data_IF_856109666524
#
_entry.id   IF_856109666524
#
_cell.length_a   1.000
_cell.length_b   1.000
_cell.length_c   1.000
_cell.angle_alpha   90.00
_cell.angle_beta   90.00
_cell.angle_gamma   90.00
#
_symmetry.space_group_name_H-M   'P 1'
#
loop_
_entity.id
_entity.type
_entity.pdbx_description
1 polymer ?
#
# COMPACT_ATOMS: atom_id res chain seq x y z
N UNK A 1 -22.66 8.06 20.72
CA UNK A 1 -23.17 6.68 20.10
C UNK A 1 -24.23 6.34 20.97
N UNK A 2 -24.72 5.69 21.93
CA UNK A 2 -25.29 4.94 22.67
C UNK A 2 -26.63 5.57 22.22
N UNK A 3 -27.09 7.46 22.31
CA UNK A 3 -27.93 7.99 23.12
C UNK A 3 -29.14 7.53 21.07
N UNK A 4 -28.22 7.64 20.23
CA UNK A 4 -28.70 7.44 18.78
C UNK A 4 -29.32 5.56 18.73
N UNK A 5 -28.80 4.77 19.53
CA UNK A 5 -29.13 3.62 19.40
C UNK A 5 -30.31 3.15 19.86
N UNK A 6 -30.61 3.72 21.05
CA UNK A 6 -32.46 3.89 21.67
C UNK A 6 -33.05 4.40 20.72
N UNK A 7 -32.84 5.66 20.51
CA UNK A 7 -33.88 6.23 18.95
C UNK A 7 -33.68 5.68 17.89
N UNK A 8 -33.10 4.88 17.75
CA UNK A 8 -33.03 4.16 16.17
C UNK A 8 -33.91 2.68 16.25
N UNK A 9 -33.98 2.21 17.85
CA UNK A 9 -34.87 1.02 17.91
C UNK A 9 -36.10 1.40 18.71
N UNK A 10 -36.30 2.50 19.42
CA UNK A 10 -37.66 3.30 19.39
C UNK A 10 -37.96 4.70 18.92
N UNK A 11 -38.16 4.76 17.02
CA UNK A 11 -38.05 6.00 16.88
C UNK A 11 -39.45 6.86 17.39
N UNK A 12 -39.39 8.15 17.50
CA UNK A 12 -40.34 8.88 17.61
C UNK A 12 -41.35 8.74 16.41
N UNK A 13 -42.63 9.31 17.12
CA UNK A 13 -43.62 8.85 15.91
C UNK A 13 -43.67 10.09 15.08
N UNK A 14 -43.90 9.68 13.35
CA UNK A 14 -43.75 10.29 12.48
C UNK A 14 -41.71 10.48 11.97
N UNK A 15 -41.02 10.14 12.70
CA UNK A 15 -39.81 10.00 11.94
C UNK A 15 -39.31 8.66 11.12
N UNK A 16 -38.52 8.96 10.41
CA UNK A 16 -38.11 7.82 9.70
C UNK A 16 -36.39 8.50 9.50
N UNK A 17 -35.52 7.14 9.64
CA UNK A 17 -34.16 7.20 9.50
C UNK A 17 -34.02 6.51 8.39
N UNK A 18 -33.32 7.30 7.41
CA UNK A 18 -32.18 7.18 6.08
C UNK A 18 -31.19 7.36 6.31
N UNK A 19 -30.21 6.31 6.34
CA UNK A 19 -28.80 6.26 6.92
C UNK A 19 -28.02 5.67 5.67
N UNK A 20 -26.89 6.92 4.87
CA UNK A 20 -26.49 6.48 3.54
C UNK A 20 -24.53 6.23 4.08
N UNK A 21 -24.19 5.40 3.31
CA UNK A 21 -22.66 5.04 3.32
C UNK A 21 -22.25 4.36 2.45
N UNK A 22 -20.75 5.11 1.76
CA UNK A 22 -19.97 4.06 1.08
C UNK A 22 -19.28 3.45 1.66
N UNK A 23 -19.24 2.80 3.02
CA UNK A 23 -17.95 1.89 3.48
C UNK A 23 -19.16 0.77 4.77
N UNK A 24 -19.95 0.25 4.51
CA UNK A 24 -21.21 -0.69 5.71
C UNK A 24 -20.27 -1.26 6.40
N UNK A 25 -19.28 -1.75 5.59
CA UNK A 25 -18.42 -2.18 6.87
C UNK A 25 -18.01 -2.26 7.89
N UNK A 26 -17.40 -0.53 7.93
CA UNK A 26 -17.47 0.32 9.15
C UNK A 26 -18.90 0.84 9.98
N UNK A 27 -19.87 0.44 9.56
CA UNK A 27 -20.84 0.75 10.19
C UNK A 27 -20.98 -0.47 11.35
N UNK A 28 -21.62 -0.18 12.58
CA UNK A 28 -21.49 -0.93 13.63
C UNK A 28 -22.77 -2.32 13.39
N UNK A 29 -22.77 -3.51 13.74
CA UNK A 29 -23.31 -4.40 13.75
C UNK A 29 -25.34 -4.33 14.00
N UNK A 30 -24.94 -3.63 15.30
CA UNK A 30 -26.05 -3.29 16.23
C UNK A 30 -26.99 -1.97 15.23
N UNK A 31 -26.31 -1.19 14.32
CA UNK A 31 -27.03 0.13 13.95
C UNK A 31 -27.33 -0.94 12.16
N UNK A 32 -26.96 -1.79 11.75
CA UNK A 32 -26.73 -2.64 11.00
C UNK A 32 -28.60 -3.82 11.01
N UNK A 33 -28.41 -4.33 11.94
CA UNK A 33 -29.40 -4.59 12.25
C UNK A 33 -30.80 -4.66 12.88
N UNK A 34 -31.04 -2.90 13.00
CA UNK A 34 -32.08 -2.24 13.22
C UNK A 34 -32.64 -1.44 11.91
N UNK A 35 -31.47 -1.74 10.53
CA UNK A 35 -32.16 -1.25 9.51
C UNK A 35 -32.28 -1.84 8.39
N UNK A 36 -33.18 -1.62 7.82
CA UNK A 36 -33.51 -2.04 6.34
C UNK A 36 -32.42 -2.04 5.09
N UNK A 37 -31.67 -2.26 5.37
CA UNK A 37 -30.58 -2.32 4.20
C UNK A 37 -30.77 -2.63 2.99
N UNK A 38 -30.30 -1.59 1.84
CA UNK A 38 -30.75 -1.62 0.27
C UNK A 38 -29.48 -1.07 -0.41
N UNK A 39 -28.81 -2.46 -1.22
CA UNK A 39 -27.34 -2.07 -1.74
C UNK A 39 -27.59 -1.70 -2.89
N UNK A 40 -26.93 -0.06 -3.14
CA UNK A 40 -26.71 0.36 -4.26
C UNK A 40 -25.40 -0.27 -5.32
N UNK A 41 -25.81 -0.79 -6.18
CA UNK A 41 -24.37 -1.05 -6.66
C UNK A 41 -24.30 0.02 -7.76
N UNK A 42 -22.94 0.64 -8.41
CA UNK A 42 -23.27 0.97 -9.66
C UNK A 42 -23.75 0.65 -10.89
N UNK A 43 -24.75 1.94 -11.39
CA UNK A 43 -25.06 2.30 -12.10
C UNK A 43 -24.81 1.58 -13.50
N UNK A 44 -25.48 0.36 -14.17
CA UNK A 44 -24.98 -0.15 -15.84
C UNK A 44 -24.81 1.62 -16.91
N UNK A 45 -24.43 1.37 -17.70
CA UNK A 45 -24.48 2.19 -19.16
C UNK A 45 -25.78 2.73 -19.48
N UNK A 46 -26.83 1.09 -19.58
CA UNK A 46 -28.22 2.07 -19.71
C UNK A 46 -28.98 2.40 -18.84
N UNK A 47 -28.74 2.19 -17.49
CA UNK A 47 -29.69 2.76 -16.97
C UNK A 47 -29.39 4.44 -16.73
N UNK A 48 -28.07 4.64 -16.61
CA UNK A 48 -26.98 5.58 -16.66
C UNK A 48 -27.85 6.89 -18.12
N UNK A 49 -27.96 6.11 -19.34
CA UNK A 49 -28.45 6.77 -20.39
C UNK A 49 -29.87 7.28 -20.23
N UNK A 50 -30.80 6.20 -19.69
CA UNK A 50 -32.39 6.41 -19.28
C UNK A 50 -32.33 7.73 -18.30
N UNK A 51 -31.81 7.62 -17.47
CA UNK A 51 -31.71 8.88 -16.33
C UNK A 51 -31.40 10.09 -17.35
N UNK A 52 -30.49 10.48 -18.09
CA UNK A 52 -29.89 11.59 -18.65
C UNK A 52 -30.66 11.83 -19.46
N UNK A 53 -31.41 10.83 -20.43
CA UNK A 53 -32.32 10.93 -21.13
C UNK A 53 -34.05 11.57 -20.65
N UNK A 54 -34.11 11.44 -19.46
CA UNK A 54 -35.23 11.61 -18.64
C UNK A 54 -35.02 13.25 -18.79
N UNK A 55 -34.04 13.29 -17.75
CA UNK A 55 -33.53 14.71 -17.33
C UNK A 55 -33.47 15.85 -18.28
N UNK A 56 -32.89 14.86 -19.59
CA UNK A 56 -33.12 16.19 -21.00
C UNK A 56 -34.16 16.40 -21.82
N UNK A 57 -35.06 15.40 -21.21
CA UNK A 57 -36.81 15.16 -22.06
C UNK A 57 -37.31 16.12 -21.08
N UNK A 58 -37.06 16.87 -19.63
CA UNK A 58 -37.58 17.45 -18.66
C UNK A 58 -37.12 19.03 -18.99
N UNK A 59 -35.40 18.94 -19.07
CA UNK A 59 -35.00 20.22 -18.85
C UNK A 59 -35.62 20.83 -20.19
N UNK A 60 -35.44 20.12 -21.54
CA UNK A 60 -36.17 20.58 -22.80
C UNK A 60 -34.41 20.97 -23.28
N UNK A 61 -33.62 19.90 -22.80
CA UNK A 61 -32.09 20.15 -23.50
C UNK A 61 -32.39 19.29 -24.74
N UNK A 62 -31.98 19.67 -25.37
CA UNK A 62 -31.67 18.91 -27.20
C UNK A 62 -29.83 18.09 -27.23
N UNK A 63 -30.11 16.63 -27.27
CA UNK A 63 -28.74 16.21 -27.21
C UNK A 63 -29.48 14.56 -28.15
N UNK A 64 -27.82 14.42 -28.67
CA UNK A 64 -28.25 13.27 -29.29
C UNK A 64 -27.65 11.79 -28.71
N UNK A 65 -28.30 10.71 -29.22
CA UNK A 65 -28.28 9.53 -28.16
C UNK A 65 -26.73 8.69 -28.24
N UNK A 66 -26.30 9.14 -29.09
CA UNK A 66 -24.51 9.28 -28.96
C UNK A 66 -24.18 9.67 -27.89
N UNK A 67 -23.83 11.25 -27.70
CA UNK A 67 -23.44 11.98 -26.99
C UNK A 67 -23.89 11.19 -25.37
N UNK A 68 -25.74 11.06 -25.17
CA UNK A 68 -25.79 10.78 -24.09
C UNK A 68 -24.85 9.20 -24.02
N UNK A 69 -24.61 7.93 -24.61
CA UNK A 69 -24.13 7.09 -24.31
C UNK A 69 -22.44 7.28 -24.25
N UNK A 70 -21.88 8.50 -24.62
CA UNK A 70 -20.44 8.95 -24.50
C UNK A 70 -20.37 9.49 -22.84
N UNK A 71 -21.46 10.28 -22.44
CA UNK A 71 -21.59 10.34 -21.28
C UNK A 71 -21.76 9.68 -20.04
N UNK A 72 -22.43 8.46 -20.39
CA UNK A 72 -22.86 7.41 -19.64
C UNK A 72 -21.83 6.72 -19.41
N UNK A 73 -20.72 6.76 -20.49
CA UNK A 73 -19.56 5.95 -20.20
C UNK A 73 -18.69 6.98 -19.78
N UNK A 74 -18.58 7.93 -19.80
CA UNK A 74 -17.59 8.71 -19.26
C UNK A 74 -17.45 9.07 -17.56
N UNK A 75 -19.04 8.52 -17.11
CA UNK A 75 -19.64 9.10 -15.84
C UNK A 75 -19.23 7.31 -15.03
N UNK A 76 -18.54 6.22 -15.64
CA UNK A 76 -17.75 5.43 -15.09
C UNK A 76 -18.71 4.48 -13.99
N UNK A 77 -20.16 4.38 -14.22
CA UNK A 77 -21.14 4.15 -13.15
C UNK A 77 -21.62 5.25 -11.95
N UNK A 78 -21.58 6.01 -12.57
CA UNK A 78 -21.64 7.62 -11.61
C UNK A 78 -23.10 8.43 -12.00
N UNK A 79 -24.31 8.20 -11.23
CA UNK A 79 -25.28 9.19 -11.92
C UNK A 79 -25.08 10.34 -11.85
N UNK A 80 -24.58 11.04 -10.78
CA UNK A 80 -24.09 12.56 -10.14
C UNK A 80 -23.05 13.16 -11.49
N UNK A 81 -21.96 12.17 -11.93
CA UNK A 81 -21.11 12.49 -12.52
C UNK A 81 -21.22 12.63 -13.83
N UNK A 82 -22.23 12.08 -14.61
CA UNK A 82 -23.00 11.93 -16.15
C UNK A 82 -24.09 13.38 -15.62
N UNK A 83 -25.16 13.19 -14.53
CA UNK A 83 -25.82 14.75 -14.74
C UNK A 83 -24.81 16.05 -14.38
N UNK A 84 -23.41 16.11 -13.89
CA UNK A 84 -22.69 17.19 -13.91
C UNK A 84 -22.16 17.78 -15.38
N UNK A 85 -21.80 16.38 -15.81
CA UNK A 85 -21.71 16.25 -17.71
C UNK A 85 -22.48 17.11 -18.31
N UNK A 86 -23.82 16.54 -18.13
CA UNK A 86 -24.88 17.11 -18.92
C UNK A 86 -25.17 18.72 -18.97
N UNK A 87 -24.92 19.27 -17.10
CA UNK A 87 -25.01 20.15 -16.71
C UNK A 87 -24.32 21.66 -17.58
N UNK A 88 -22.63 20.67 -17.46
CA UNK A 88 -21.96 21.51 -18.01
C UNK A 88 -22.09 21.66 -19.87
N UNK A 89 -22.14 20.43 -20.11
CA UNK A 89 -22.56 21.37 -21.52
C UNK A 89 -23.64 21.53 -21.92
N UNK A 90 -24.85 21.77 -21.13
CA UNK A 90 -25.70 22.59 -21.28
C UNK A 90 -25.16 23.86 -21.26
N UNK A 91 -24.55 24.52 -20.21
CA UNK A 91 -23.79 25.80 -20.33
C UNK A 91 -23.09 26.17 -21.40
N UNK A 92 -22.20 25.16 -21.77
CA UNK A 92 -21.56 25.42 -23.35
C UNK A 92 -22.26 25.70 -24.39
N UNK A 93 -22.82 25.08 -23.99
CA UNK A 93 -24.21 25.10 -25.86
C UNK A 93 -25.75 25.17 -25.41
N UNK A 94 -25.50 26.86 -24.80
CA UNK A 94 -27.15 27.48 -25.40
C UNK A 94 -27.25 27.30 -26.29
N UNK A 95 -29.01 26.07 -26.05
CA UNK A 95 -30.29 26.27 -27.15
C UNK A 95 -29.36 25.50 -28.61
N UNK A 96 -28.67 24.82 -28.58
CA UNK A 96 -28.25 24.20 -29.45
C UNK A 96 -28.34 22.73 -29.24
N UNK A 97 -28.17 21.55 -30.18
CA UNK A 97 -27.99 20.54 -30.19
C UNK A 97 -26.75 19.56 -29.72
N UNK A 98 -26.47 19.31 -28.22
CA UNK A 98 -25.26 18.57 -28.31
C UNK A 98 -25.04 17.49 -28.62
N UNK A 99 -24.00 17.50 -29.48
CA UNK A 99 -23.43 16.53 -30.34
C UNK A 99 -22.34 15.03 -29.15
N UNK A 100 -22.29 14.54 -30.31
CA UNK A 100 -21.00 13.54 -29.18
C UNK A 100 -20.09 14.27 -29.95
N UNK A 101 -19.57 15.08 -31.03
CA UNK A 101 -18.22 15.81 -30.68
C UNK A 101 -18.12 16.99 -29.62
N UNK A 102 -18.89 17.28 -29.02
CA UNK A 102 -19.46 18.57 -27.88
C UNK A 102 -18.99 18.28 -26.54
N UNK A 103 -19.39 16.33 -26.59
CA UNK A 103 -19.24 15.75 -25.35
C UNK A 103 -17.46 15.31 -25.60
N UNK A 104 -16.60 15.11 -26.51
CA UNK A 104 -15.75 14.97 -26.90
C UNK A 104 -14.73 16.40 -25.98
N UNK A 105 -15.19 17.23 -26.83
CA UNK A 105 -14.57 18.58 -25.93
C UNK A 105 -14.35 19.02 -25.07
N UNK A 106 -15.91 18.68 -24.01
CA UNK A 106 -15.89 19.02 -22.06
C UNK A 106 -15.60 18.07 -21.64
N UNK A 107 -15.78 16.88 -22.07
CA UNK A 107 -15.10 15.92 -21.74
C UNK A 107 -13.31 15.44 -21.51
N UNK A 108 -13.33 15.92 -22.41
CA UNK A 108 -11.63 16.25 -22.35
C UNK A 108 -10.59 15.54 -23.46
N UNK A 109 -10.39 16.27 -24.27
CA UNK A 109 -8.89 15.98 -25.19
C UNK A 109 -8.40 16.52 -24.23
N UNK A 110 -7.67 17.06 -23.59
CA UNK A 110 -7.09 17.65 -22.62
C UNK A 110 -6.48 16.71 -21.12
N UNK A 111 -7.27 15.85 -20.92
CA UNK A 111 -7.56 14.58 -19.74
C UNK A 111 -6.42 13.47 -20.36
N UNK A 112 -7.17 13.55 -21.54
CA UNK A 112 -6.29 11.89 -22.65
C UNK A 112 -5.19 12.78 -22.68
N UNK A 113 -5.11 13.74 -23.19
CA UNK A 113 -3.19 14.34 -23.29
C UNK A 113 -2.34 13.88 -21.99
N UNK A 114 -2.90 14.41 -20.47
CA UNK A 114 -2.11 14.22 -19.81
C UNK A 114 -2.05 13.10 -18.85
N UNK A 115 -3.38 12.01 -18.84
CA UNK A 115 -3.32 10.72 -18.64
C UNK A 115 -2.08 9.77 -19.99
N UNK A 116 -1.98 10.10 -21.28
CA UNK A 116 -0.92 9.30 -22.13
C UNK A 116 0.32 10.19 -21.87
N UNK A 117 0.92 11.60 -21.39
CA UNK A 117 1.71 12.20 -21.05
C UNK A 117 2.78 11.11 -19.80
N UNK A 118 1.25 10.89 -18.61
CA UNK A 118 2.07 10.33 -17.50
C UNK A 118 2.14 8.55 -17.83
N UNK A 119 1.50 8.01 -18.51
CA UNK A 119 2.09 6.71 -19.29
C UNK A 119 3.38 6.63 -19.98
N UNK A 120 3.88 7.62 -21.04
CA UNK A 120 5.04 8.67 -21.97
C UNK A 120 6.01 8.56 -20.99
N UNK A 121 5.53 8.82 -20.03
CA UNK A 121 7.02 9.03 -18.70
C UNK A 121 7.58 8.08 -18.46
N UNK A 122 6.88 7.06 -17.70
CA UNK A 122 6.62 5.39 -17.79
C UNK A 122 7.45 4.68 -18.26
N UNK A 123 7.21 4.93 -19.74
CA UNK A 123 7.68 3.80 -20.71
C UNK A 123 8.85 5.04 -21.47
N UNK A 124 8.80 5.84 -21.10
CA UNK A 124 10.62 6.52 -21.17
C UNK A 124 11.56 6.68 -20.41
N UNK A 125 11.35 6.16 -18.93
CA UNK A 125 12.24 5.54 -17.94
C UNK A 125 12.41 6.74 -17.27
N UNK A 126 11.56 7.99 -17.58
CA UNK A 126 12.38 9.30 -16.92
C UNK A 126 11.27 9.76 -16.11
N UNK A 127 12.19 9.81 -14.69
CA UNK A 127 11.12 10.31 -13.61
C UNK A 127 11.21 11.81 -13.27
N UNK A 128 12.39 12.24 -13.98
CA UNK A 128 12.04 13.58 -14.29
C UNK A 128 10.98 14.24 -15.19
N UNK A 129 11.11 13.78 -16.31
CA UNK A 129 9.20 13.77 -16.78
C UNK A 129 7.95 13.38 -16.58
N UNK A 130 8.51 12.15 -15.43
CA UNK A 130 7.48 11.51 -14.47
C UNK A 130 6.43 12.82 -13.29
N UNK A 131 7.69 13.63 -12.50
CA UNK A 131 7.32 14.39 -12.03
C UNK A 131 7.04 16.02 -12.21
N UNK A 132 7.15 16.10 -13.85
CA UNK A 132 6.96 17.19 -13.99
C UNK A 132 5.64 16.62 -14.75
N UNK A 133 4.89 15.74 -14.44
CA UNK A 133 3.74 15.30 -15.32
C UNK A 133 2.87 15.44 -14.18
N UNK A 134 3.14 15.19 -13.09
CA UNK A 134 2.62 15.02 -11.60
C UNK A 134 2.23 16.49 -11.54
N UNK A 135 3.38 17.50 -11.66
CA UNK A 135 3.06 18.68 -11.07
C UNK A 135 1.99 19.32 -12.03
N UNK A 136 2.44 19.49 -13.40
CA UNK A 136 1.13 19.25 -14.92
C UNK A 136 -0.79 19.30 -14.12
N UNK A 137 -0.40 17.82 -13.63
CA UNK A 137 -1.85 17.38 -13.59
C UNK A 137 -2.41 18.15 -12.25
N UNK A 138 -1.36 18.39 -11.20
CA UNK A 138 -1.62 18.61 -9.93
C UNK A 138 -2.35 20.40 -10.00
N UNK A 139 -1.23 21.02 -11.30
CA UNK A 139 -1.58 22.73 -11.09
C UNK A 139 -2.92 22.59 -11.83
N UNK A 140 -3.28 21.59 -12.73
CA UNK A 140 -4.62 21.86 -13.30
C UNK A 140 -6.09 21.97 -12.62
N UNK A 141 -6.25 21.83 -11.22
CA UNK A 141 -6.90 22.11 -10.23
C UNK A 141 -7.75 21.13 -9.81
N UNK A 142 -7.43 19.61 -10.37
CA UNK A 142 -8.50 18.65 -10.31
C UNK A 142 -8.17 17.87 -8.83
N UNK A 143 -8.62 17.33 -8.55
CA UNK A 143 -8.02 16.47 -6.90
C UNK A 143 -7.08 15.45 -7.60
N UNK A 144 -6.26 15.51 -6.70
CA UNK A 144 -4.67 14.49 -7.22
C UNK A 144 -5.23 13.03 -7.11
N UNK A 145 -6.26 12.66 -5.90
CA UNK A 145 -7.04 11.41 -6.08
C UNK A 145 -7.88 10.90 -6.93
N UNK A 146 -8.58 11.78 -7.38
CA UNK A 146 -9.30 11.54 -8.80
C UNK A 146 -8.40 11.35 -10.22
N UNK A 147 -7.45 11.92 -9.92
CA UNK A 147 -6.25 11.83 -11.12
C UNK A 147 -5.82 10.48 -11.22
N UNK A 148 -5.40 9.93 -9.68
CA UNK A 148 -4.87 8.45 -9.34
C UNK A 148 -5.79 7.70 -10.10
N UNK A 149 -6.77 7.78 -9.73
CA UNK A 149 -8.31 6.94 -10.33
C UNK A 149 -8.32 7.04 -11.52
N UNK A 150 -8.12 8.17 -12.39
CA UNK A 150 -8.34 8.33 -13.86
C UNK A 150 -6.70 7.38 -14.46
N UNK A 151 -5.96 7.82 -14.10
CA UNK A 151 -4.73 6.77 -13.85
C UNK A 151 -4.62 5.22 -14.21
N UNK A 152 -5.38 4.84 -13.01
CA UNK A 152 -5.74 3.52 -12.28
C UNK A 152 -6.69 3.11 -14.23
N UNK A 153 -7.87 3.57 -14.42
CA UNK A 153 -8.82 2.95 -15.60
C UNK A 153 -8.22 3.17 -16.55
N UNK A 154 -6.87 4.17 -17.15
CA UNK A 154 -6.32 3.96 -17.98
C UNK A 154 -5.46 3.13 -18.34
N UNK A 155 -4.46 2.63 -17.01
CA UNK A 155 -3.85 1.61 -17.04
C UNK A 155 -4.46 0.43 -16.97
N UNK A 156 -5.78 0.23 -16.83
CA UNK A 156 -6.60 -1.32 -16.84
C UNK A 156 -6.89 -0.98 -18.41
N UNK A 157 -7.11 0.33 -19.15
CA UNK A 157 -7.49 -0.25 -20.70
C UNK A 157 -6.07 -0.37 -21.36
N UNK A 158 -5.17 -0.02 -21.08
CA UNK A 158 -4.20 -0.21 -21.66
C UNK A 158 -3.30 -1.59 -21.45
N UNK A 159 -4.11 -2.30 -20.14
CA UNK A 159 -3.66 -4.13 -19.98
C UNK A 159 -4.37 -4.49 -20.58
N UNK A 160 -5.76 -4.09 -20.61
CA UNK A 160 -6.87 -5.02 -21.88
C UNK A 160 -6.61 -4.95 -23.26
N UNK A 161 -6.08 -3.91 -23.89
CA UNK A 161 -5.88 -4.09 -25.30
C UNK A 161 -4.54 -4.88 -25.22
N UNK A 162 -3.77 -4.78 -24.69
CA UNK A 162 -2.57 -5.79 -24.20
C UNK A 162 -2.76 -7.56 -24.26
N UNK A 163 -4.29 -7.57 -23.58
CA UNK A 163 -3.88 -9.05 -23.77
C UNK A 163 -5.26 -9.14 -24.83
N UNK A 164 -5.63 -8.68 -25.17
CA UNK A 164 -7.04 -8.70 -26.53
C UNK A 164 -6.95 -8.61 -27.37
N UNK A 165 -5.05 -7.69 -28.08
CA UNK A 165 -4.49 -7.38 -28.97
C UNK A 165 -5.83 -6.78 -30.27
N UNK A 166 -6.48 -6.19 -29.26
CA UNK A 166 -7.44 -4.99 -30.03
C UNK A 166 -8.16 -4.61 -28.54
N UNK A 167 -8.92 -2.80 -29.39
CA UNK A 167 -9.54 -2.17 -28.36
C UNK A 167 -11.06 -3.02 -28.37
N UNK A 168 -11.18 -3.35 -26.84
CA UNK A 168 -12.86 -3.70 -26.84
C UNK A 168 -13.98 -3.06 -27.33
N UNK A 169 -14.92 -3.52 -27.82
CA UNK A 169 -15.88 -3.07 -27.77
C UNK A 169 -16.38 -1.40 -27.01
N UNK A 170 -16.32 -2.27 -25.42
CA UNK A 170 -16.84 -1.58 -24.46
C UNK A 170 -16.16 -0.54 -24.00
N UNK A 171 -14.74 -0.35 -24.60
CA UNK A 171 -13.50 0.72 -24.28
C UNK A 171 -13.89 1.67 -25.50
N UNK A 172 -14.03 1.28 -26.34
CA UNK A 172 -14.69 2.18 -27.72
C UNK A 172 -14.93 3.43 -27.67
N UNK A 173 -14.67 4.55 -28.07
CA UNK A 173 -15.13 5.90 -27.64
C UNK A 173 -15.16 7.03 -29.24
N UNK A 174 -13.76 7.03 -29.42
CA UNK A 174 -13.61 7.55 -30.67
C UNK A 174 -12.60 6.60 -31.65
N UNK A 175 -12.39 6.84 -32.91
CA UNK A 175 -11.65 6.50 -33.79
C UNK A 175 -9.99 7.16 -33.37
N UNK A 176 -9.54 8.13 -33.04
CA UNK A 176 -8.89 8.54 -32.50
C UNK A 176 -7.92 8.48 -31.27
N UNK A 177 -9.17 8.32 -30.05
CA UNK A 177 -8.91 7.70 -28.92
C UNK A 177 -8.22 6.47 -28.99
N UNK A 178 -8.95 5.51 -29.55
CA UNK A 178 -8.94 4.27 -29.84
C UNK A 178 -7.37 3.89 -30.55
N UNK A 179 -7.54 4.62 -31.39
CA UNK A 179 -6.00 4.45 -31.66
C UNK A 179 -4.83 4.87 -31.25
N UNK A 180 -5.30 6.20 -30.94
CA UNK A 180 -3.62 6.11 -29.46
C UNK A 180 -3.91 5.50 -28.35
N UNK A 181 -4.46 4.83 -27.89
CA UNK A 181 -4.88 4.14 -27.14
C UNK A 181 -3.79 2.66 -27.51
N UNK A 182 -4.25 2.35 -28.63
CA UNK A 182 -3.72 1.25 -29.01
C UNK A 182 -2.24 1.94 -29.37
N UNK A 183 -1.98 2.35 -29.88
CA UNK A 183 -0.17 2.88 -30.31
C UNK A 183 0.33 3.19 -28.81
N UNK A 184 -0.10 3.56 -27.74
CA UNK A 184 0.65 3.53 -26.38
C UNK A 184 -0.08 1.89 -25.78
N UNK A 185 -0.35 1.36 -25.74
CA UNK A 185 -0.44 -0.15 -25.22
C UNK A 185 0.81 -0.61 -25.95
N UNK A 186 1.40 -0.63 -26.75
CA UNK A 186 2.31 -1.52 -27.52
C UNK A 186 3.40 -0.75 -27.19
N UNK A 187 3.70 0.88 -26.75
CA UNK A 187 5.50 1.76 -26.35
C UNK A 187 4.96 1.28 -24.61
N UNK A 188 4.56 0.96 -23.64
CA UNK A 188 4.73 0.20 -22.35
C UNK A 188 5.04 -0.82 -22.35
N UNK A 189 5.24 -1.33 -21.24
CA UNK A 189 5.38 -2.92 -21.04
C UNK A 189 4.67 -3.25 -20.28
N UNK A 190 4.02 -4.47 -20.66
CA UNK A 190 2.66 -5.07 -19.93
C UNK A 190 3.33 -5.29 -18.55
N UNK A 191 4.34 -5.43 -17.92
CA UNK A 191 5.26 -5.86 -16.78
C UNK A 191 5.13 -4.54 -15.76
N UNK A 192 4.78 -3.26 -16.66
CA UNK A 192 4.98 -2.16 -16.19
C UNK A 192 3.91 -1.32 -16.01
N UNK A 193 2.84 -1.66 -16.82
CA UNK A 193 1.21 -1.60 -16.69
C UNK A 193 0.62 -2.56 -15.38
N UNK A 194 1.28 -3.62 -15.29
CA UNK A 194 0.84 -4.40 -13.72
C UNK A 194 1.63 -3.69 -12.92
N UNK A 195 2.43 -3.19 -12.86
CA UNK A 195 3.17 -2.95 -11.68
C UNK A 195 2.66 -1.10 -11.31
N UNK A 196 2.25 -0.37 -12.18
CA UNK A 196 1.65 0.95 -12.23
C UNK A 196 0.44 0.87 -11.30
N UNK A 197 -0.50 -0.02 -12.20
CA UNK A 197 -2.18 -0.93 -11.23
C UNK A 197 -1.46 -0.64 -9.31
N UNK A 198 -0.14 -1.45 -9.39
CA UNK A 198 -0.21 -2.28 -8.21
C UNK A 198 0.28 -0.80 -7.15
N UNK A 199 0.67 -0.16 -7.56
CA UNK A 199 1.62 1.42 -7.11
C UNK A 199 0.38 2.13 -7.06
N UNK A 200 -0.61 2.48 -8.14
CA UNK A 200 -1.57 3.28 -8.01
C UNK A 200 -2.36 2.32 -6.54
N UNK A 201 -2.73 1.29 -6.63
CA UNK A 201 -3.97 0.72 -5.85
C UNK A 201 -3.26 1.18 -4.34
N UNK A 202 -1.96 0.67 -4.32
CA UNK A 202 -1.42 0.87 -2.28
C UNK A 202 -1.62 2.51 -2.31
N UNK A 203 -1.24 3.45 -3.24
CA UNK A 203 -1.44 4.83 -3.17
C UNK A 203 -2.97 5.77 -2.49
N UNK A 204 -4.08 4.88 -3.17
CA UNK A 204 -5.34 4.79 -3.13
C UNK A 204 -5.13 4.10 -1.82
N UNK A 205 -4.84 3.61 -1.27
CA UNK A 205 -5.23 2.88 0.18
C UNK A 205 -4.56 3.50 1.19
N UNK A 206 -2.98 4.34 0.92
CA UNK A 206 -2.57 5.29 1.64
C UNK A 206 -3.32 6.47 1.78
N UNK A 207 -4.02 7.09 0.65
CA UNK A 207 -4.69 8.06 0.83
C UNK A 207 -6.06 8.10 1.17
N UNK A 208 -6.76 6.71 1.66
CA UNK A 208 -7.78 6.38 2.68
C UNK A 208 -7.48 6.30 4.00
N UNK A 209 -6.80 5.96 3.79
CA UNK A 209 -5.59 6.20 5.57
C UNK A 209 -5.08 7.81 5.91
N UNK A 210 -5.66 8.53 4.90
CA UNK A 210 -4.71 9.96 5.33
C UNK A 210 -4.13 10.62 4.99
N UNK A 211 -3.22 9.63 3.78
CA UNK A 211 -2.21 10.41 3.33
C UNK A 211 -2.61 11.29 2.45
N UNK A 212 -1.36 11.89 2.22
CA UNK A 212 -2.06 13.34 1.06
C UNK A 212 -1.39 13.16 -0.32
N UNK A 213 -2.76 12.55 -1.12
CA UNK A 213 -2.86 12.44 -2.08
C UNK A 213 -2.22 12.76 -3.38
N UNK A 214 -1.86 14.30 -3.38
CA UNK A 214 -0.96 14.77 -4.09
C UNK A 214 0.95 14.36 -3.82
N UNK A 215 1.21 14.06 -2.82
CA UNK A 215 2.44 13.40 -3.14
C UNK A 215 2.19 12.12 -3.37
N UNK A 216 1.29 11.02 -2.99
CA UNK A 216 1.33 9.46 -3.58
C UNK A 216 0.89 10.00 -4.69
N UNK A 217 0.52 10.86 -5.65
CA UNK A 217 0.65 11.01 -7.13
C UNK A 217 2.02 10.84 -7.59
N UNK A 218 2.64 11.96 -6.51
CA UNK A 218 4.23 12.36 -7.35
C UNK A 218 4.82 10.65 -7.18
N UNK A 219 4.80 10.28 -6.01
CA UNK A 219 5.82 9.35 -5.93
C UNK A 219 5.09 7.57 -6.76
N UNK A 220 4.19 7.54 -7.04
CA UNK A 220 3.28 6.40 -7.82
C UNK A 220 4.33 7.18 -9.23
N UNK A 221 4.24 7.84 -9.84
CA UNK A 221 4.75 8.26 -11.00
C UNK A 221 6.22 8.23 -11.27
N UNK A 222 7.16 8.41 -10.67
CA UNK A 222 8.27 8.13 -9.99
C UNK A 222 8.81 7.21 -9.87
N UNK A 223 8.17 5.93 -9.34
CA UNK A 223 8.38 4.72 -8.63
C UNK A 223 8.06 3.88 -10.18
N UNK A 224 7.08 4.39 -10.72
CA UNK A 224 6.46 3.85 -11.99
C UNK A 224 7.49 4.27 -13.53
N UNK A 225 7.74 5.18 -13.32
CA UNK A 225 9.02 5.53 -14.71
C UNK A 225 10.48 4.77 -14.37
N UNK A 226 11.03 4.93 -12.80
CA UNK A 226 12.05 4.33 -12.24
C UNK A 226 12.16 3.12 -11.24
N UNK A 227 11.98 2.22 -12.00
CA UNK A 227 11.89 0.64 -11.25
C UNK A 227 12.96 0.28 -10.07
N UNK A 228 14.30 1.11 -10.20
CA UNK A 228 15.02 0.82 -9.27
C UNK A 228 15.12 1.52 -8.23
N UNK A 229 14.16 2.43 -8.28
CA UNK A 229 14.26 3.24 -6.78
C UNK A 229 13.26 2.27 -5.90
N UNK A 230 12.63 1.61 -6.24
CA UNK A 230 11.32 0.58 -5.81
C UNK A 230 12.21 -0.72 -5.20
N UNK A 231 12.47 -0.84 -3.51
CA UNK A 231 12.92 -2.56 -3.63
C UNK A 231 11.73 -3.37 -3.90
N UNK A 232 10.78 -2.94 -4.60
CA UNK A 232 9.61 -4.28 -4.28
C UNK A 232 10.17 -5.53 -5.56
N UNK A 233 9.25 -6.67 -5.57
CA UNK A 233 9.51 -8.13 -6.32
C UNK A 233 8.92 -7.38 -7.52
N UNK A 234 7.92 -7.02 -7.68
CA UNK A 234 7.81 -6.24 -9.09
C UNK A 234 8.60 -5.14 -9.94
N UNK A 235 9.70 -4.72 -9.31
CA UNK A 235 10.46 -3.63 -9.75
C UNK A 235 11.78 -4.35 -9.87
N UNK A 236 12.13 -5.67 -9.51
CA UNK A 236 12.95 -7.10 -9.72
C UNK A 236 12.94 -7.65 -10.95
N UNK A 237 11.43 -8.10 -11.15
CA UNK A 237 10.84 -8.69 -12.25
C UNK A 237 11.07 -7.45 -13.35
N UNK A 238 10.67 -6.25 -13.34
CA UNK A 238 10.92 -5.43 -14.52
C UNK A 238 12.50 -4.96 -14.94
N UNK A 239 13.13 -5.48 -13.85
CA UNK A 239 14.87 -5.14 -13.83
C UNK A 239 15.32 -6.42 -14.59
N UNK A 240 14.86 -7.61 -14.35
CA UNK A 240 15.51 -9.37 -15.09
C UNK A 240 14.34 -9.13 -16.71
N UNK A 241 13.53 -8.74 -16.88
CA UNK A 241 13.72 -8.12 -18.01
C UNK A 241 14.00 -7.78 -18.99
N UNK A 242 14.51 -6.64 -18.60
CA UNK A 242 15.29 -5.48 -18.77
C UNK A 242 16.60 -6.23 -19.34
N UNK A 243 17.17 -7.03 -18.18
CA UNK A 243 18.41 -7.47 -18.81
C UNK A 243 18.14 -9.13 -19.69
N UNK A 244 16.98 -9.52 -19.64
CA UNK A 244 16.63 -10.35 -20.98
C UNK A 244 16.59 -9.45 -22.19
N UNK A 245 15.73 -8.85 -22.14
CA UNK A 245 15.60 -7.82 -23.20
C UNK A 245 16.86 -7.04 -23.82
N UNK A 246 17.82 -6.71 -23.00
CA UNK A 246 19.12 -6.11 -23.22
C UNK A 246 20.02 -7.03 -23.56
N UNK A 247 20.28 -8.19 -23.33
CA UNK A 247 21.03 -9.39 -23.28
C UNK A 247 21.56 -10.01 -24.78
N UNK A 248 20.70 -9.21 -25.37
CA UNK A 248 21.28 -9.62 -26.85
C UNK A 248 21.81 -8.96 -27.66
N UNK A 249 22.03 -7.53 -26.75
CA UNK A 249 23.27 -5.99 -27.73
C UNK A 249 24.72 -6.00 -26.55
N UNK A 250 25.39 -6.93 -26.96
CA UNK A 250 26.83 -6.28 -26.72
C UNK A 250 27.31 -5.16 -27.33
N UNK A 251 27.52 -4.28 -26.81
CA UNK A 251 27.97 -3.24 -27.34
C UNK A 251 28.80 -2.16 -25.87
N UNK A 252 30.11 -1.70 -25.86
CA UNK A 252 30.62 -1.47 -25.08
C UNK A 252 29.69 0.53 -24.85
N UNK A 253 29.55 0.83 -23.94
CA UNK A 253 29.26 2.45 -23.12
C UNK A 253 30.72 2.74 -22.71
N UNK A 254 31.52 2.98 -23.39
CA UNK A 254 33.00 4.10 -23.24
C UNK A 254 32.34 5.06 -22.19
N UNK A 255 32.73 5.47 -20.84
CA UNK A 255 32.98 6.12 -19.96
C UNK A 255 34.09 7.28 -20.93
N UNK A 256 33.91 8.26 -21.25
CA UNK A 256 35.15 9.33 -21.25
C UNK A 256 35.34 9.95 -20.32
N UNK A 257 36.06 9.91 -19.37
CA UNK A 257 36.62 10.85 -18.47
C UNK A 257 38.30 11.39 -18.99
N UNK A 258 37.94 12.90 -19.20
CA UNK A 258 38.36 13.30 -19.72
C UNK A 258 40.05 13.89 -19.12
N UNK A 259 41.46 13.72 -19.22
CA UNK A 259 42.44 13.75 -18.73
C UNK A 259 42.95 15.04 -19.04
N UNK A 260 43.45 15.84 -18.07
CA UNK A 260 44.54 16.91 -18.33
C UNK A 260 45.71 17.36 -16.87
N UNK A 261 46.43 16.65 -16.77
CA UNK A 261 47.77 16.99 -16.40
C UNK A 261 48.36 17.44 -14.98
N UNK A 262 49.41 16.27 -14.40
CA UNK A 262 50.33 17.08 -13.75
C UNK A 262 51.41 15.72 -12.67
N UNK A 263 52.31 15.18 -13.32
CA UNK A 263 53.65 14.95 -12.87
C UNK A 263 53.64 13.47 -11.97
N UNK A 264 54.29 13.23 -11.80
CA UNK A 264 55.31 12.17 -11.33
C UNK A 264 56.13 11.76 -10.20
N UNK A 265 55.42 10.57 -9.47
CA UNK A 265 57.06 10.16 -8.57
C UNK A 265 56.84 8.51 -8.20
N UNK A 266 58.04 8.16 -8.53
CA UNK A 266 58.51 6.84 -8.00
C UNK A 266 57.76 5.69 -7.27
N UNK A 267 57.65 4.31 -8.00
CA UNK A 267 57.49 3.20 -7.42
C UNK A 267 58.89 2.78 -6.20
N UNK A 268 58.76 1.41 -5.14
CA UNK A 268 58.86 0.41 -5.45
C UNK A 268 57.66 -0.72 -4.82
N UNK A 269 57.45 -1.32 -5.40
CA UNK A 269 57.34 -3.14 -5.25
C UNK A 269 57.52 -4.15 -4.25
N UNK A 270 56.03 -4.78 -4.52
CA UNK A 270 56.65 -6.52 -3.97
C UNK A 270 55.26 -7.32 -4.82
N UNK A 271 55.38 -7.87 -5.10
CA UNK A 271 53.67 -9.24 -5.29
C UNK A 271 55.02 -10.15 -4.18
N UNK A 272 53.96 -11.56 -4.21
CA UNK A 272 53.43 -12.20 -4.93
C UNK A 272 52.06 -13.36 -4.28
N UNK A 273 50.69 -13.39 -5.35
CA UNK A 273 50.05 -14.68 -6.08
C UNK A 273 49.71 -15.69 -4.72
N UNK A 274 48.82 -16.48 -5.26
CA UNK A 274 47.76 -16.91 -5.22
C UNK A 274 46.65 -18.21 -4.44
N UNK A 275 45.25 -17.75 -4.09
CA UNK A 275 45.14 -18.79 -3.12
C UNK A 275 44.16 -20.05 -4.23
N UNK A 276 44.60 -21.22 -3.86
CA UNK A 276 43.76 -22.54 -4.47
C UNK A 276 42.84 -22.94 -3.22
N UNK A 277 41.38 -23.24 -4.40
CA UNK A 277 40.25 -23.86 -3.33
C UNK A 277 40.67 -25.16 -2.69
N UNK A 278 39.92 -25.41 -1.40
CA UNK A 278 40.12 -26.57 -0.72
C UNK A 278 38.72 -27.39 -0.90
N UNK A 279 39.08 -28.92 -1.15
CA UNK A 279 38.34 -30.31 -1.10
C UNK A 279 36.94 -30.41 -0.18
N UNK A 280 36.30 -31.69 -1.15
CA UNK A 280 35.12 -31.80 -0.16
C UNK A 280 35.39 -33.01 0.77
N UNK A 281 34.73 -32.92 1.77
CA UNK A 281 34.20 -34.71 2.50
C UNK A 281 35.17 -35.27 3.19
N UNK A 282 34.60 -35.64 4.65
CA UNK A 282 33.29 -36.85 4.58
C UNK A 282 32.53 -36.45 5.99
N UNK A 283 31.67 -37.23 5.95
CA UNK A 283 30.38 -37.48 7.56
C UNK A 283 30.80 -38.42 8.58
N UNK A 284 30.58 -37.73 9.21
CA UNK A 284 29.55 -39.19 10.44
C UNK A 284 30.15 -38.74 11.99
N UNK A 285 28.57 -38.77 12.45
CA UNK A 285 27.96 -39.12 14.00
C UNK A 285 28.75 -38.66 14.91
N UNK A 286 27.68 -38.02 15.87
CA UNK A 286 27.03 -38.59 17.16
C UNK A 286 28.30 -37.71 18.44
N UNK A 287 27.72 -37.17 19.18
CA UNK A 287 26.94 -36.83 20.66
C UNK A 287 28.19 -36.50 22.03
N UNK A 288 28.02 -35.10 21.76
CA UNK A 288 28.64 -34.67 23.24
C UNK A 288 29.72 -34.27 24.35
N UNK A 289 29.93 -33.26 24.96
CA UNK A 289 29.71 -31.67 24.57
C UNK A 289 31.22 -30.90 24.36
N UNK A 290 31.35 -30.34 23.72
CA UNK A 290 32.15 -28.82 23.23
C UNK A 290 31.97 -27.63 23.40
N UNK A 291 32.69 -26.57 24.29
CA UNK A 291 32.77 -25.34 24.53
C UNK A 291 32.53 -24.33 23.68
N UNK A 292 31.90 -24.65 22.33
CA UNK A 292 31.76 -23.70 21.17
C UNK A 292 30.12 -23.53 21.74
N UNK A 293 29.23 -23.71 22.13
CA UNK A 293 27.58 -23.03 22.14
C UNK A 293 27.69 -21.74 22.87
N UNK A 294 28.39 -21.57 23.68
CA UNK A 294 28.45 -19.88 24.13
C UNK A 294 28.71 -18.89 23.44
N UNK A 295 29.72 -19.10 22.13
CA UNK A 295 30.25 -18.03 21.40
C UNK A 295 28.98 -17.52 20.14
N UNK A 296 28.02 -19.11 19.89
CA UNK A 296 27.00 -18.95 18.84
C UNK A 296 26.22 -18.74 19.70
N UNK A 297 25.42 -18.77 20.93
CA UNK A 297 24.90 -17.86 21.59
C UNK A 297 24.42 -16.62 21.64
N UNK A 298 25.31 -16.24 22.36
CA UNK A 298 26.10 -14.55 21.98
C UNK A 298 25.51 -13.91 21.23
N UNK A 299 26.23 -14.69 19.69
CA UNK A 299 25.97 -14.32 18.41
C UNK A 299 24.50 -13.86 17.88
N UNK A 300 23.74 -15.16 18.38
CA UNK A 300 22.62 -15.23 18.06
C UNK A 300 21.71 -14.18 19.13
N UNK A 301 22.07 -13.50 19.91
CA UNK A 301 21.18 -12.66 21.16
C UNK A 301 21.46 -11.30 20.27
N UNK A 302 22.98 -11.07 19.78
CA UNK A 302 22.85 -10.03 19.08
C UNK A 302 22.32 -9.82 17.70
N UNK A 303 21.85 -10.88 16.97
CA UNK A 303 21.96 -10.46 15.64
C UNK A 303 20.02 -10.63 16.16
N UNK A 304 19.45 -10.85 16.91
CA UNK A 304 18.07 -11.24 17.38
C UNK A 304 17.32 -9.92 17.36
N UNK A 305 17.54 -8.76 17.87
CA UNK A 305 16.67 -7.48 17.44
C UNK A 305 16.63 -7.34 16.02
N UNK A 306 18.13 -7.62 15.29
CA UNK A 306 17.79 -7.16 13.78
C UNK A 306 16.76 -7.83 13.38
N UNK A 307 17.02 -8.86 13.80
CA UNK A 307 15.70 -10.22 12.98
C UNK A 307 14.18 -10.20 13.31
N UNK A 308 14.30 -9.54 14.38
CA UNK A 308 12.90 -9.15 14.84
C UNK A 308 12.69 -7.73 13.92
N UNK A 309 13.17 -6.94 14.12
CA UNK A 309 13.46 -5.71 13.23
C UNK A 309 12.99 -6.04 11.28
N UNK A 310 13.62 -6.93 10.93
CA UNK A 310 13.14 -7.67 9.39
C UNK A 310 12.07 -8.06 9.50
N UNK A 311 11.42 -8.89 10.15
CA UNK A 311 10.35 -9.43 10.36
C UNK A 311 9.17 -8.68 10.48
N UNK A 312 9.59 -7.29 10.89
CA UNK A 312 8.09 -5.83 11.70
C UNK A 312 8.35 -5.87 9.50
N UNK A 313 9.03 -5.18 8.72
CA UNK A 313 9.36 -5.28 7.27
C UNK A 313 8.40 -6.01 6.62
N UNK A 314 8.18 -7.54 6.63
CA UNK A 314 7.02 -8.24 6.22
C UNK A 314 5.99 -8.57 7.11
N UNK A 315 5.91 -8.48 7.74
CA UNK A 315 5.07 -8.66 9.00
C UNK A 315 5.00 -8.28 10.51
N UNK A 316 4.01 -7.17 10.50
CA UNK A 316 4.17 -6.79 11.92
C UNK A 316 3.69 -7.14 13.28
N UNK A 317 2.62 -8.11 12.80
CA UNK A 317 1.42 -9.51 13.56
C UNK A 317 2.90 -10.02 14.17
N UNK A 318 3.77 -10.92 13.21
CA UNK A 318 4.54 -11.88 13.29
C UNK A 318 5.77 -10.63 14.42
N UNK A 319 6.04 -10.08 13.95
CA UNK A 319 7.54 -9.56 14.94
C UNK A 319 7.09 -9.26 15.99
N UNK A 320 5.75 -8.52 16.45
CA UNK A 320 4.85 -8.44 17.71
C UNK A 320 5.23 -9.62 18.46
N UNK A 321 4.58 -10.90 17.91
CA UNK A 321 4.67 -12.20 18.46
C UNK A 321 6.41 -12.68 19.32
N UNK A 322 7.24 -12.35 18.11
CA UNK A 322 8.66 -12.72 18.65
C UNK A 322 9.52 -11.76 19.45
N UNK A 323 8.83 -10.57 19.46
CA UNK A 323 9.08 -9.27 20.11
C UNK A 323 9.48 -9.82 21.79
N UNK A 324 8.89 -10.83 22.21
CA UNK A 324 8.75 -11.49 23.67
C UNK A 324 9.90 -12.71 23.60
N UNK A 325 10.01 -13.43 22.55
CA UNK A 325 11.22 -14.34 22.41
C UNK A 325 12.69 -14.02 22.77
N UNK A 326 13.26 -14.61 23.28
CA UNK A 326 14.80 -14.46 23.05
C UNK A 326 15.33 -15.90 22.96
N UNK A 327 16.64 -15.94 21.97
CA UNK A 327 17.28 -17.04 22.45
C UNK A 327 17.93 -17.43 23.41
N UNK A 328 17.62 -18.96 23.96
CA UNK A 328 18.30 -19.29 24.58
C UNK A 328 19.04 -20.51 24.86
N UNK A 329 19.20 -21.00 23.59
CA UNK A 329 20.33 -22.24 23.29
C UNK A 329 20.28 -22.26 21.46
N UNK A 330 21.80 -22.76 21.51
CA UNK A 330 22.14 -22.69 19.87
C UNK A 330 22.95 -24.14 20.30
N UNK A 331 21.55 -24.78 18.80
CA UNK A 331 22.25 -26.10 18.38
C UNK A 331 23.14 -26.07 16.89
N UNK A 332 23.41 -27.48 16.74
CA UNK A 332 24.13 -27.80 15.76
C UNK A 332 23.36 -27.26 14.18
N UNK A 333 21.97 -26.81 14.48
CA UNK A 333 20.99 -26.61 13.46
C UNK A 333 19.80 -26.19 13.65
N UNK A 334 19.78 -25.77 15.31
CA UNK A 334 18.47 -25.41 15.84
C UNK A 334 19.09 -23.86 16.66
N UNK A 335 17.80 -23.09 16.71
CA UNK A 335 17.78 -21.77 17.72
C UNK A 335 16.69 -22.02 18.86
N UNK A 336 16.75 -22.22 19.63
CA UNK A 336 15.79 -22.22 20.93
C UNK A 336 15.82 -20.67 21.81
N UNK A 337 14.36 -20.54 21.39
CA UNK A 337 14.13 -19.42 21.52
C UNK A 337 13.09 -19.69 23.29
N UNK A 338 13.26 -18.68 23.88
CA UNK A 338 12.02 -18.60 25.19
C UNK A 338 11.25 -17.79 25.42
N UNK A 339 9.80 -17.53 25.50
CA UNK A 339 9.10 -17.22 25.94
C UNK A 339 8.91 -16.76 27.45
N UNK A 340 8.68 -15.64 27.53
CA UNK A 340 8.18 -15.32 29.46
C UNK A 340 7.21 -16.33 29.86
N UNK A 341 7.24 -16.63 30.94
CA UNK A 341 6.06 -17.80 31.71
C UNK A 341 4.94 -17.50 31.15
N UNK A 342 4.57 -16.65 31.40
CA UNK A 342 2.77 -16.00 30.74
C UNK A 342 2.65 -16.02 29.48
N UNK A 343 3.22 -16.08 28.65
CA UNK A 343 3.31 -16.23 27.26
C UNK A 343 2.55 -17.17 26.26
N UNK A 344 2.24 -18.19 26.90
CA UNK A 344 1.85 -19.64 26.33
C UNK A 344 0.99 -19.65 25.36
N UNK A 345 0.49 -18.07 24.96
CA UNK A 345 -0.69 -17.58 23.92
C UNK A 345 0.08 -17.58 22.84
N UNK A 346 1.13 -16.30 22.89
CA UNK A 346 2.16 -16.01 21.72
C UNK A 346 2.87 -16.94 21.05
N UNK A 347 3.64 -17.77 21.98
CA UNK A 347 4.50 -18.83 21.93
C UNK A 347 3.44 -19.90 20.86
N UNK A 348 2.68 -20.51 21.03
CA UNK A 348 1.20 -21.07 20.61
C UNK A 348 1.17 -20.76 18.60
N UNK A 349 1.07 -19.11 18.75
CA UNK A 349 0.74 -18.46 17.50
C UNK A 349 2.29 -18.34 16.74
N UNK A 350 3.00 -18.18 17.70
CA UNK A 350 4.84 -18.13 16.91
C UNK A 350 4.64 -19.62 16.06
N UNK A 351 4.32 -20.54 16.93
CA UNK A 351 4.65 -22.27 16.78
C UNK A 351 4.15 -22.41 15.11
N UNK A 352 2.96 -21.68 14.59
CA UNK A 352 2.50 -22.04 13.49
C UNK A 352 3.45 -22.04 12.44
N UNK A 353 2.75 -22.98 10.93
CA UNK A 353 4.10 -23.76 10.50
C UNK A 353 4.55 -22.11 9.38
N UNK A 354 3.29 -20.96 8.79
CA UNK A 354 3.86 -19.99 8.31
C UNK A 354 4.88 -18.58 8.92
N UNK A 355 4.54 -18.82 10.19
CA UNK A 355 5.09 -17.76 11.19
C UNK A 355 6.47 -18.31 11.35
N UNK A 356 6.52 -19.51 11.54
CA UNK A 356 8.07 -20.48 11.98
C UNK A 356 8.86 -20.35 10.28
N UNK A 357 8.39 -20.07 9.65
CA UNK A 357 8.68 -20.17 8.37
C UNK A 357 9.58 -18.87 7.77
N UNK A 358 8.44 -17.86 8.13
CA UNK A 358 9.14 -16.69 7.93
C UNK A 358 10.06 -15.77 8.89
N UNK A 359 10.18 -16.59 10.01
CA UNK A 359 10.99 -16.21 11.37
C UNK A 359 12.35 -16.39 10.97
N UNK A 360 12.50 -18.12 10.56
CA UNK A 360 13.75 -18.89 10.15
C UNK A 360 14.21 -18.52 8.37
N UNK A 361 13.44 -18.03 7.45
CA UNK A 361 13.59 -17.28 7.00
C UNK A 361 14.72 -15.83 6.89
N UNK A 362 14.12 -15.30 7.84
CA UNK A 362 14.56 -13.72 8.08
C UNK A 362 15.46 -14.28 9.04
N UNK A 363 15.64 -14.83 9.56
CA UNK A 363 16.61 -15.84 10.29
C UNK A 363 18.01 -15.59 9.28
N UNK A 364 17.64 -16.93 8.47
CA UNK A 364 19.08 -17.32 7.58
C UNK A 364 19.49 -16.20 6.81
N UNK A 365 18.83 -14.73 6.25
CA UNK A 365 19.12 -13.91 5.75
C UNK A 365 20.04 -12.89 6.71
N UNK A 366 19.70 -12.77 7.84
CA UNK A 366 20.45 -12.27 8.72
C UNK A 366 21.46 -12.82 9.28
N UNK A 367 21.82 -14.38 9.20
CA UNK A 367 22.63 -14.71 10.15
C UNK A 367 23.76 -15.57 8.93
N UNK A 368 23.47 -15.99 7.78
CA UNK A 368 24.01 -16.45 6.88
C UNK A 368 23.31 -18.12 7.29
N UNK A 369 22.84 -18.41 8.42
CA UNK A 369 22.79 -19.80 8.80
C UNK A 369 21.12 -20.55 8.55
N UNK A 370 21.05 -21.45 7.71
CA UNK A 370 20.14 -22.31 8.31
C UNK A 370 19.59 -22.76 9.63
N UNK A 371 19.16 -22.21 10.42
CA UNK A 371 18.59 -22.70 11.71
C UNK A 371 17.08 -22.85 11.73
N UNK A 372 16.56 -24.24 12.25
CA UNK A 372 15.04 -24.18 12.47
C UNK A 372 14.96 -23.81 13.89
N UNK A 373 14.46 -22.97 13.80
CA UNK A 373 13.38 -22.36 14.95
C UNK A 373 12.70 -23.21 16.01
N UNK A 374 12.96 -23.44 17.45
CA UNK A 374 12.32 -24.13 18.19
C UNK A 374 11.87 -23.02 19.14
N UNK A 375 10.63 -22.68 19.92
CA UNK A 375 10.21 -22.56 20.77
C UNK A 375 10.08 -22.91 22.51
N UNK A 376 10.62 -22.54 23.11
CA UNK A 376 10.04 -23.11 24.74
C UNK A 376 9.54 -21.86 25.84
N UNK A 377 8.91 -22.13 26.51
CA UNK A 377 8.54 -21.19 27.72
C UNK A 377 9.60 -21.77 29.05
N UNK A 378 10.49 -20.05 29.05
CA UNK A 378 11.69 -19.46 30.32
C UNK A 378 10.74 -20.34 31.48
N UNK A 379 11.73 -20.42 32.48
CA UNK A 379 11.34 -20.87 33.77
C UNK A 379 11.43 -19.46 34.63
N UNK A 380 10.84 -19.00 35.15
CA UNK A 380 10.68 -17.82 36.34
C UNK A 380 12.24 -17.75 37.08
N UNK A 381 13.05 -16.89 35.76
CA UNK A 381 14.34 -16.64 36.41
C UNK A 381 14.31 -15.25 36.91
N UNK A 382 13.82 -15.15 38.55
CA UNK A 382 14.39 -13.80 39.27
C UNK A 382 15.88 -13.66 39.18
N UNK A 383 16.24 -12.60 38.42
CA UNK A 383 17.93 -12.20 37.89
C UNK A 383 17.74 -10.89 37.12
N UNK A 384 17.13 -9.72 36.90
CA UNK A 384 17.49 -8.08 37.01
C UNK A 384 17.84 -8.10 35.45
N UNK A 385 17.92 -6.87 34.79
CA UNK A 385 17.63 -5.54 35.53
C UNK A 385 15.51 -5.28 34.71
N UNK A 386 15.27 -4.12 35.59
CA UNK A 386 14.18 -3.65 35.71
C UNK A 386 14.53 -2.60 36.85
N UNK A 387 14.43 -1.62 36.38
CA UNK A 387 14.12 -0.63 37.67
C UNK A 387 13.09 -1.07 38.33
N UNK A 388 13.28 -0.77 39.96
CA UNK A 388 12.18 -1.47 40.92
C UNK A 388 10.97 -0.31 40.07
N UNK A 389 9.54 -1.21 40.11
CA UNK A 389 8.48 -0.13 40.10
C UNK A 389 8.33 0.61 41.07
N UNK A 390 8.45 1.81 41.25
CA UNK A 390 8.18 2.81 41.53
C UNK A 390 7.00 2.74 42.34
N UNK A 391 6.68 2.36 43.94
CA UNK A 391 5.35 2.28 44.26
C UNK A 391 4.76 3.42 44.35
N UNK A 392 3.05 2.92 44.35
CA UNK A 392 2.06 3.98 43.87
C UNK A 392 2.09 5.09 44.25
N UNK A 393 2.65 5.07 45.67
CA UNK A 393 3.00 6.88 46.34
C UNK A 393 4.24 7.58 45.67
N UNK A 394 5.14 7.17 45.22
CA UNK A 394 6.39 7.47 44.36
C UNK A 394 5.71 7.88 43.16
N UNK A 395 5.34 7.55 42.57
CA UNK A 395 4.14 7.61 41.21
C UNK A 395 3.18 8.64 41.22
N UNK A 396 2.55 8.81 42.27
CA UNK A 396 1.61 10.16 42.52
C UNK A 396 2.43 11.49 43.03
N UNK A 397 3.64 11.42 43.81
CA UNK A 397 4.76 12.30 43.40
C UNK A 397 4.99 12.88 42.46
N UNK A 398 5.80 12.15 41.85
CA UNK A 398 6.43 12.79 40.56
C UNK A 398 5.52 12.74 39.73
N UNK A 399 4.21 12.86 39.51
CA UNK A 399 3.39 13.60 38.35
C UNK A 399 2.76 14.92 39.34
N UNK A 400 2.72 15.07 40.33
CA UNK A 400 2.25 16.31 41.21
C UNK A 400 4.02 17.40 40.83
N UNK A 401 5.04 16.77 41.19
CA UNK A 401 6.16 17.44 41.37
C UNK A 401 6.36 18.28 39.54
N UNK A 402 6.31 17.24 38.47
CA UNK A 402 6.75 17.25 37.04
C UNK A 402 5.49 18.01 36.50
N UNK A 403 4.39 17.31 36.71
CA UNK A 403 2.95 17.89 35.32
C UNK A 403 2.12 18.95 36.63
N UNK A 404 2.81 19.35 37.99
CA UNK A 404 1.48 20.69 38.39
C UNK A 404 0.12 19.44 39.07
N UNK A 405 0.47 18.50 39.09
CA UNK A 405 -1.06 17.94 39.45
C UNK A 405 -1.57 17.92 40.66
N UNK A 406 -2.68 18.09 41.20
CA UNK A 406 -3.54 18.26 42.23
C UNK A 406 -3.90 17.09 42.85
N UNK A 407 -3.91 15.85 43.82
CA UNK A 407 -4.47 14.97 44.64
C UNK A 407 -5.86 15.55 44.82
N UNK A 408 -6.98 14.81 44.49
CA UNK A 408 -8.14 14.82 44.76
C UNK A 408 -8.73 14.00 45.85
N UNK A 409 -9.08 14.43 46.95
CA UNK A 409 -9.63 13.55 48.36
C UNK A 409 -10.20 12.40 47.84
N UNK A 410 -10.35 10.83 47.62
CA UNK A 410 -11.60 9.76 47.53
C UNK A 410 -13.13 10.35 48.10
N UNK A 411 -13.90 10.70 47.49
CA UNK A 411 -15.12 10.79 48.18
C UNK A 411 -15.40 9.83 48.60
N UNK A 412 -16.18 9.26 50.26
CA UNK A 412 -16.07 8.82 50.87
C UNK A 412 -17.58 8.33 50.41
N UNK A 413 -17.91 6.72 49.35
CA UNK A 413 -18.99 6.58 48.81
C UNK A 413 -20.32 6.18 49.90
N UNK A 414 -20.54 6.75 50.65
CA UNK A 414 -21.40 6.11 51.90
C UNK A 414 -22.88 7.27 52.05
N UNK A 415 -22.99 8.71 51.03
CA UNK A 415 -24.31 9.41 51.36
C UNK A 415 -24.86 8.61 50.22
N UNK A 416 -24.75 8.11 49.08
CA UNK A 416 -25.75 7.64 47.79
C UNK A 416 -26.01 6.33 48.02
N UNK A 417 -26.24 5.58 49.68
CA UNK A 417 -27.01 4.28 49.82
C UNK A 417 -28.29 5.38 50.44
N UNK A 418 -28.59 6.03 51.28
CA UNK A 418 -29.85 7.05 51.96
C UNK A 418 -31.09 7.08 50.75
N UNK A 419 -30.65 7.61 49.84
CA UNK A 419 -31.22 8.17 48.77
C UNK A 419 -32.41 6.78 47.63
N UNK A 420 -32.59 5.59 48.37
CA UNK A 420 -33.02 4.68 47.30
C UNK A 420 -33.86 3.78 48.40
N UNK A 421 -33.92 3.97 49.53
CA UNK A 421 -35.30 3.46 50.43
C UNK A 421 -36.48 4.35 50.89
N UNK A 422 -36.53 5.57 49.81
CA UNK A 422 -37.62 6.58 50.47
C UNK A 422 -39.17 6.58 49.59
#
# INVERSE_FOLDING_TARGET
WNAFLKTLEEPPPRTIFVLATTEPQKVLPTVVDRCHRFDFGRPSIPQVVAVLRRVASEEAIRIDDHALALIARHATGSFRDALGTLEQLRTYKSDEVIAADDVIEVVGVADDELLLAAVEAIAARSPAQALRTAARLAGSGRDPGQVLRDIESHGRELLAVQVLDEVPLELRMTPERDRRLAEQAQTVSRTDVVRLLDLIAAALEATANGAQAQIQLELVLIKAAAPEVDPSKAALLARIERLEAGGRDGGEAHVEAGDADGEAAATPDLAPAPIAPPKAAPRAAATDPVPGVEADLERAVELWPAVVAQVRERNALVAALLAEARPVATGERELTLAFPAGAAFLKRKAEQDDHRHLAAEVWRAVSGSPLTLRYELGEEDQRGDGEPALSGEELVRRFIEEFDAEELPEEDDSEQREAQEG
#
